data_IF_514383812818
#
_entry.id   IF_514383812818
#
_cell.length_a   1.000
_cell.length_b   1.000
_cell.length_c   1.000
_cell.angle_alpha   90.00
_cell.angle_beta   90.00
_cell.angle_gamma   90.00
#
_symmetry.space_group_name_H-M   'P 1'
#
loop_
_entity.id
_entity.type
_entity.pdbx_description
1 polymer ?
#
# COMPACT_ATOMS: atom_id res chain seq x y z
N UNK A 1 -23.47 43.77 -31.97
CA UNK A 1 -24.23 43.52 -34.10
C UNK A 1 -23.35 45.15 -33.90
N UNK A 2 -22.31 45.14 -34.93
CA UNK A 2 -21.51 46.56 -35.62
C UNK A 2 -22.64 46.57 -37.06
N UNK A 3 -23.50 47.66 -36.85
CA UNK A 3 -24.34 48.33 -38.16
C UNK A 3 -23.23 49.11 -38.43
N UNK A 4 -22.60 48.59 -39.69
CA UNK A 4 -22.12 49.89 -40.59
C UNK A 4 -23.11 50.71 -41.36
N UNK A 5 -23.13 51.75 -41.11
CA UNK A 5 -24.63 52.59 -41.45
C UNK A 5 -24.75 53.12 -43.28
N UNK A 6 -23.03 52.76 -43.56
CA UNK A 6 -22.77 52.93 -45.67
C UNK A 6 -23.20 51.74 -46.42
N UNK A 7 -23.20 50.56 -45.76
CA UNK A 7 -23.25 49.37 -46.36
C UNK A 7 -24.31 49.00 -47.38
N UNK A 8 -24.02 48.69 -48.46
CA UNK A 8 -25.10 48.47 -49.71
C UNK A 8 -25.63 46.69 -48.93
N UNK A 9 -24.95 45.93 -48.52
CA UNK A 9 -25.25 44.75 -48.11
C UNK A 9 -25.07 44.21 -46.64
N UNK A 10 -26.28 43.62 -46.28
CA UNK A 10 -26.32 43.48 -44.53
C UNK A 10 -26.02 41.71 -44.70
N UNK A 11 -24.96 41.07 -44.04
CA UNK A 11 -25.10 39.70 -43.96
C UNK A 11 -25.22 39.22 -42.69
N UNK A 12 -26.60 38.15 -42.33
CA UNK A 12 -26.91 37.58 -40.85
C UNK A 12 -26.71 36.42 -41.34
N UNK A 13 -26.07 35.58 -39.73
CA UNK A 13 -26.19 34.26 -39.56
C UNK A 13 -27.53 33.58 -39.04
N UNK A 14 -28.00 33.54 -40.00
CA UNK A 14 -29.43 32.74 -40.23
C UNK A 14 -30.49 33.44 -39.04
N UNK A 15 -30.19 34.95 -38.96
CA UNK A 15 -31.09 35.53 -38.12
C UNK A 15 -31.70 36.82 -38.84
N UNK A 16 -32.15 36.50 -39.85
CA UNK A 16 -32.61 37.47 -40.78
C UNK A 16 -34.18 38.17 -40.23
N UNK A 17 -34.73 37.52 -39.26
CA UNK A 17 -36.14 37.85 -38.56
C UNK A 17 -35.73 39.16 -37.64
N UNK A 18 -34.44 39.12 -37.07
CA UNK A 18 -34.24 39.69 -35.81
C UNK A 18 -33.39 41.37 -36.44
N UNK A 19 -33.16 41.07 -37.75
CA UNK A 19 -32.48 42.78 -38.12
C UNK A 19 -33.55 43.75 -38.24
N UNK A 20 -32.97 44.76 -37.85
CA UNK A 20 -33.97 46.36 -37.59
C UNK A 20 -34.39 46.50 -39.23
N UNK A 21 -35.56 47.57 -38.93
CA UNK A 21 -36.33 47.89 -40.18
C UNK A 21 -35.85 48.98 -41.07
N UNK A 22 -34.84 49.07 -40.48
CA UNK A 22 -33.96 50.11 -41.54
C UNK A 22 -32.90 49.63 -42.41
N UNK A 23 -32.62 48.67 -42.19
CA UNK A 23 -31.56 47.62 -43.05
C UNK A 23 -32.45 46.51 -44.21
N UNK A 24 -33.67 46.70 -43.98
CA UNK A 24 -34.21 45.50 -45.00
C UNK A 24 -34.65 45.66 -46.30
N UNK A 25 -34.64 47.06 -46.78
CA UNK A 25 -34.16 47.88 -47.73
C UNK A 25 -32.96 47.22 -48.88
N UNK A 26 -31.58 46.79 -47.57
CA UNK A 26 -30.51 46.54 -48.63
C UNK A 26 -30.82 44.94 -49.06
N UNK A 27 -29.87 44.73 -50.06
CA UNK A 27 -29.06 43.20 -49.91
C UNK A 27 -28.84 42.42 -49.07
N UNK A 28 -29.70 41.52 -48.44
CA UNK A 28 -29.52 40.57 -47.33
C UNK A 28 -28.82 39.37 -48.15
N UNK A 29 -27.45 38.98 -47.33
CA UNK A 29 -27.18 37.47 -47.96
C UNK A 29 -26.99 36.89 -45.97
N UNK A 30 -28.16 36.04 -46.50
CA UNK A 30 -28.03 34.94 -44.86
C UNK A 30 -26.77 33.93 -45.34
N UNK A 31 -25.81 33.88 -44.37
CA UNK A 31 -24.61 32.96 -44.55
C UNK A 31 -25.00 31.79 -43.58
N UNK A 32 -26.24 31.83 -43.09
CA UNK A 32 -26.63 30.45 -42.66
C UNK A 32 -26.12 30.54 -40.76
N UNK A 33 -26.33 29.30 -39.92
CA UNK A 33 -26.09 28.99 -38.43
C UNK A 33 -24.87 29.59 -38.46
N UNK A 34 -24.24 30.05 -37.60
CA UNK A 34 -22.87 30.16 -37.27
C UNK A 34 -22.59 29.04 -36.68
N UNK A 35 -21.76 27.82 -37.11
CA UNK A 35 -21.10 27.04 -35.88
C UNK A 35 -19.80 27.26 -35.86
N UNK A 36 -19.72 27.26 -34.20
CA UNK A 36 -18.03 27.45 -33.74
C UNK A 36 -17.88 26.30 -34.56
N UNK A 37 -16.59 27.09 -34.87
CA UNK A 37 -15.48 25.75 -35.04
C UNK A 37 -14.90 25.48 -34.03
N UNK A 38 -14.18 23.74 -34.19
CA UNK A 38 -13.75 23.07 -33.14
C UNK A 38 -12.41 23.74 -32.43
N UNK A 39 -11.53 24.82 -32.81
CA UNK A 39 -10.75 25.56 -32.61
C UNK A 39 -11.13 26.25 -31.72
N UNK A 40 -12.11 27.35 -31.66
CA UNK A 40 -12.97 28.54 -30.87
C UNK A 40 -13.80 27.68 -29.63
N UNK A 41 -14.14 26.08 -30.08
CA UNK A 41 -14.60 25.72 -28.74
C UNK A 41 -14.01 25.46 -27.79
N UNK A 42 -12.39 24.91 -28.79
CA UNK A 42 -11.28 24.21 -27.86
C UNK A 42 -10.64 25.89 -26.82
N UNK A 43 -10.30 26.80 -27.80
CA UNK A 43 -9.77 28.05 -27.19
C UNK A 43 -10.66 28.10 -25.76
N UNK A 44 -11.74 28.74 -25.98
CA UNK A 44 -12.74 29.04 -25.62
C UNK A 44 -13.16 27.80 -23.96
N UNK A 45 -12.66 26.99 -24.31
CA UNK A 45 -12.59 26.23 -23.09
C UNK A 45 -11.37 26.21 -22.30
N UNK A 46 -10.31 26.37 -22.92
CA UNK A 46 -8.77 26.34 -22.30
C UNK A 46 -9.21 27.49 -21.50
N UNK A 47 -9.68 28.71 -22.21
CA UNK A 47 -9.43 30.24 -21.37
C UNK A 47 -10.15 30.18 -20.26
N UNK A 48 -11.19 29.66 -20.12
CA UNK A 48 -12.30 29.56 -19.46
C UNK A 48 -11.97 28.38 -18.17
N UNK A 49 -10.63 27.71 -18.20
CA UNK A 49 -10.57 26.36 -17.54
C UNK A 49 -11.38 24.79 -17.52
N UNK A 50 -12.51 25.29 -18.82
CA UNK A 50 -12.97 24.21 -18.64
C UNK A 50 -13.29 23.24 -19.32
N UNK A 51 -11.80 22.62 -19.16
CA UNK A 51 -10.90 21.25 -20.04
C UNK A 51 -11.65 19.97 -19.80
N UNK A 52 -12.34 19.94 -18.95
CA UNK A 52 -12.66 18.86 -18.95
C UNK A 52 -14.31 18.52 -19.39
N UNK A 53 -14.95 19.74 -20.01
CA UNK A 53 -15.82 19.68 -20.84
C UNK A 53 -15.33 19.16 -22.12
N UNK A 54 -14.31 19.15 -22.75
CA UNK A 54 -13.71 18.65 -24.10
C UNK A 54 -13.72 17.20 -24.35
N UNK A 55 -13.65 16.30 -22.87
CA UNK A 55 -13.85 14.92 -22.70
C UNK A 55 -15.06 14.54 -22.87
N UNK A 56 -16.32 15.29 -22.54
CA UNK A 56 -17.54 14.61 -22.74
C UNK A 56 -17.97 13.90 -24.14
N UNK A 57 -18.06 12.66 -23.84
CA UNK A 57 -18.71 12.06 -25.58
C UNK A 57 -19.22 12.65 -26.58
N UNK A 58 -20.05 13.38 -26.24
CA UNK A 58 -20.93 13.98 -27.05
C UNK A 58 -20.40 15.11 -27.61
N UNK A 59 -19.87 15.87 -27.29
CA UNK A 59 -18.64 17.49 -27.69
C UNK A 59 -18.19 16.21 -28.44
N UNK A 60 -17.07 15.38 -27.94
CA UNK A 60 -15.79 14.97 -29.14
C UNK A 60 -16.82 14.32 -29.83
N UNK A 61 -17.86 13.86 -30.62
CA UNK A 61 -18.91 12.79 -31.96
C UNK A 61 -18.93 14.59 -32.06
N UNK A 62 -19.53 15.15 -31.77
CA UNK A 62 -19.92 16.76 -32.51
C UNK A 62 -17.88 17.82 -33.19
N UNK A 63 -16.68 17.79 -32.29
CA UNK A 63 -15.93 18.09 -32.59
C UNK A 63 -14.98 17.36 -33.91
N UNK A 64 -15.53 16.10 -33.96
CA UNK A 64 -15.45 14.89 -35.38
C UNK A 64 -15.74 14.82 -36.20
N UNK A 65 -17.16 15.81 -36.27
CA UNK A 65 -17.51 16.43 -37.74
C UNK A 65 -17.94 17.58 -38.03
N UNK A 66 -16.78 18.28 -37.65
CA UNK A 66 -16.41 19.52 -38.08
C UNK A 66 -14.95 19.35 -38.21
N UNK A 67 -15.12 19.69 -39.78
CA UNK A 67 -13.95 19.55 -40.78
C UNK A 67 -12.83 20.74 -39.91
N UNK A 68 -11.86 20.10 -39.55
CA UNK A 68 -10.56 21.39 -38.61
C UNK A 68 -9.26 21.27 -40.10
N UNK A 69 -8.94 22.36 -40.66
CA UNK A 69 -8.21 22.64 -41.42
C UNK A 69 -6.73 22.54 -40.66
N UNK A 70 -6.72 22.90 -39.69
CA UNK A 70 -5.70 22.74 -38.96
C UNK A 70 -5.16 20.81 -38.86
N UNK A 71 -4.04 20.68 -39.37
CA UNK A 71 -3.21 19.36 -39.57
C UNK A 71 -2.87 18.70 -38.02
N UNK A 72 -2.31 19.77 -37.53
CA UNK A 72 -1.97 19.58 -36.51
C UNK A 72 -2.52 19.43 -35.10
N UNK A 73 -3.87 20.31 -34.85
CA UNK A 73 -4.80 20.24 -33.93
C UNK A 73 -5.64 18.41 -33.73
N UNK A 74 -5.95 18.25 -35.48
CA UNK A 74 -6.50 16.51 -35.67
C UNK A 74 -5.44 15.91 -35.08
N UNK A 75 -4.38 16.11 -35.35
CA UNK A 75 -3.04 15.17 -35.26
C UNK A 75 -2.93 14.97 -33.51
N UNK A 76 -3.39 16.03 -32.69
CA UNK A 76 -3.11 15.85 -30.76
C UNK A 76 -4.52 15.28 -30.83
N UNK A 77 -5.85 15.83 -31.07
CA UNK A 77 -7.22 14.90 -30.87
C UNK A 77 -6.99 13.70 -31.10
N UNK A 78 -6.23 12.93 -32.44
CA UNK A 78 -6.51 11.70 -32.61
C UNK A 78 -5.60 11.08 -31.69
N UNK A 79 -4.12 11.81 -31.15
CA UNK A 79 -3.66 10.78 -30.65
C UNK A 79 -3.97 11.05 -28.92
N UNK A 80 -4.51 12.08 -27.88
CA UNK A 80 -5.86 11.99 -27.07
C UNK A 80 -6.51 10.63 -27.36
N UNK A 81 -7.78 11.00 -28.17
CA UNK A 81 -8.29 9.98 -28.64
C UNK A 81 -8.13 7.97 -28.64
N UNK A 82 -6.92 7.83 -29.13
CA UNK A 82 -5.77 6.90 -29.19
C UNK A 82 -5.28 6.34 -27.65
N UNK A 83 -4.74 7.97 -26.91
CA UNK A 83 -4.40 7.02 -25.84
C UNK A 83 -6.01 6.91 -24.83
N UNK A 84 -6.78 7.71 -25.44
CA UNK A 84 -7.92 7.05 -24.79
C UNK A 84 -8.24 6.05 -24.36
N UNK A 85 -8.62 5.76 -25.48
CA UNK A 85 -9.25 4.22 -26.46
C UNK A 85 -8.32 2.84 -25.80
N UNK A 86 -7.19 3.10 -25.97
CA UNK A 86 -5.76 2.42 -25.44
C UNK A 86 -6.08 2.27 -23.74
N UNK A 87 -6.27 3.19 -22.93
CA UNK A 87 -6.61 3.27 -21.90
C UNK A 87 -7.96 2.47 -21.13
N UNK A 88 -8.58 2.90 -21.64
CA UNK A 88 -9.70 2.34 -21.58
C UNK A 88 -10.24 0.64 -22.37
N UNK A 89 -9.48 0.35 -22.90
CA UNK A 89 -9.21 -0.84 -23.46
C UNK A 89 -7.88 -1.85 -22.27
N UNK A 90 -7.46 -1.28 -22.03
CA UNK A 90 -6.41 -1.33 -20.57
C UNK A 90 -7.54 -2.00 -19.01
N UNK A 91 -8.62 -0.72 -18.84
CA UNK A 91 -9.10 -0.75 -17.45
C UNK A 91 -10.46 -1.63 -17.96
N UNK A 92 -10.66 -1.94 -18.92
CA UNK A 92 -11.71 -2.95 -19.30
C UNK A 92 -11.14 -4.98 -19.34
N UNK A 93 -9.80 -5.04 -19.43
CA UNK A 93 -9.03 -6.18 -19.66
C UNK A 93 -8.29 -6.52 -18.35
N UNK A 94 -7.81 -5.61 -17.27
CA UNK A 94 -7.29 -5.61 -16.28
C UNK A 94 -8.28 -6.76 -15.16
N UNK A 95 -8.36 -7.54 -14.89
CA UNK A 95 -8.89 -8.54 -13.29
C UNK A 95 -8.51 -7.17 -12.54
N UNK A 96 -7.90 -6.24 -12.10
CA UNK A 96 -7.22 -5.42 -11.37
C UNK A 96 -8.39 -4.45 -11.17
N UNK A 97 -8.85 -4.51 -9.57
CA UNK A 97 -9.81 -3.00 -9.62
C UNK A 97 -9.03 -1.61 -9.36
N UNK A 98 -9.64 -0.74 -10.23
CA UNK A 98 -8.70 0.14 -10.25
C UNK A 98 -9.93 2.00 -10.12
N UNK A 99 -9.46 2.99 -9.59
CA UNK A 99 -10.05 3.78 -9.43
C UNK A 99 -9.01 4.96 -9.55
N UNK A 100 -9.60 5.86 -10.03
CA UNK A 100 -9.02 7.30 -10.10
C UNK A 100 -9.59 8.60 -9.73
N UNK A 101 -8.72 9.55 -9.53
CA UNK A 101 -9.06 10.57 -9.09
C UNK A 101 -8.55 11.47 -9.39
N UNK A 102 -8.90 12.98 -9.84
CA UNK A 102 -8.31 14.28 -10.61
C UNK A 102 -7.61 15.15 -9.02
N UNK A 103 -7.35 16.16 -9.56
CA UNK A 103 -6.42 16.81 -9.28
C UNK A 103 -7.39 17.52 -7.94
N UNK A 104 -8.07 17.44 -7.93
CA UNK A 104 -8.98 17.96 -6.76
C UNK A 104 -9.67 16.64 -5.96
N UNK A 105 -8.98 15.22 -6.23
CA UNK A 105 -9.77 14.50 -5.38
C UNK A 105 -11.48 14.33 -5.61
N UNK A 106 -12.07 14.44 -7.41
CA UNK A 106 -13.27 13.93 -7.60
C UNK A 106 -12.71 12.51 -8.72
N UNK A 107 -13.61 11.69 -8.30
CA UNK A 107 -13.71 10.60 -9.33
C UNK A 107 -13.55 10.64 -11.01
N UNK A 108 -12.69 10.27 -11.02
CA UNK A 108 -12.77 10.46 -13.10
C UNK A 108 -12.34 9.21 -13.58
N UNK A 109 -12.09 8.20 -12.46
CA UNK A 109 -12.23 6.47 -13.19
C UNK A 109 -12.32 5.62 -12.73
N UNK A 110 -13.74 4.83 -13.22
CA UNK A 110 -13.89 3.52 -12.19
C UNK A 110 -14.08 2.43 -12.90
N UNK A 111 -13.11 1.16 -12.85
CA UNK A 111 -13.25 -0.22 -14.40
C UNK A 111 -14.50 -1.00 -13.38
N UNK A 112 -14.89 -2.18 -13.82
CA UNK A 112 -15.69 -2.73 -13.65
C UNK A 112 -14.68 -3.47 -12.39
N UNK A 113 -14.14 -4.34 -11.93
CA UNK A 113 -13.72 -4.26 -10.74
C UNK A 113 -13.73 -3.78 -9.54
N UNK A 114 -13.58 -2.68 -10.18
CA UNK A 114 -13.65 -1.20 -9.00
C UNK A 114 -15.13 -1.01 -8.57
N UNK A 115 -16.16 -1.38 -9.67
CA UNK A 115 -17.48 -1.27 -9.34
C UNK A 115 -18.30 -2.63 -8.71
N UNK A 116 -17.44 -3.59 -8.71
CA UNK A 116 -17.54 -4.53 -7.74
C UNK A 116 -17.46 -4.81 -6.92
N UNK A 117 -15.78 -4.63 -6.39
CA UNK A 117 -15.45 -4.71 -4.85
C UNK A 117 -16.62 -3.05 -4.11
N UNK A 118 -16.57 -1.92 -4.88
CA UNK A 118 -17.38 -0.91 -4.38
C UNK A 118 -18.86 -1.23 -4.43
N UNK A 119 -19.63 -2.49 -4.70
CA UNK A 119 -21.08 -2.44 -4.71
C UNK A 119 -21.53 -1.35 -5.52
N UNK A 120 -21.45 -0.80 -6.16
CA UNK A 120 -21.97 0.96 -6.84
C UNK A 120 -20.90 0.68 -8.40
N UNK A 121 -22.18 1.33 -9.09
CA UNK A 121 -21.76 1.28 -10.52
C UNK A 121 -21.25 2.85 -11.36
N UNK A 122 -20.33 2.94 -11.51
CA UNK A 122 -19.44 4.05 -12.10
C UNK A 122 -20.40 4.97 -12.56
N UNK A 123 -21.53 4.95 -12.66
CA UNK A 123 -22.30 6.34 -13.10
C UNK A 123 -22.66 7.43 -11.89
N UNK A 124 -22.40 5.91 -10.60
CA UNK A 124 -23.28 6.59 -9.58
C UNK A 124 -21.84 7.04 -8.64
N UNK A 125 -20.16 7.21 -9.27
CA UNK A 125 -19.25 6.87 -8.62
C UNK A 125 -18.37 8.20 -8.93
N UNK A 126 -18.26 8.18 -10.60
CA UNK A 126 -18.37 9.70 -11.04
C UNK A 126 -18.57 10.49 -10.92
N UNK A 127 -17.56 11.25 -10.90
CA UNK A 127 -17.71 12.86 -10.55
C UNK A 127 -18.26 13.40 -9.14
N UNK A 128 -18.24 12.50 -7.97
CA UNK A 128 -18.00 12.51 -6.60
C UNK A 128 -16.89 12.69 -6.25
N UNK A 129 -16.77 13.77 -4.87
CA UNK A 129 -15.61 14.04 -3.98
C UNK A 129 -15.32 12.31 -3.33
N UNK A 130 -14.12 12.10 -3.75
CA UNK A 130 -13.65 10.95 -2.96
C UNK A 130 -13.49 10.62 -1.13
N UNK A 131 -13.00 11.76 -0.45
CA UNK A 131 -12.88 11.78 0.42
C UNK A 131 -14.75 11.78 1.15
N UNK A 132 -15.91 12.42 0.36
CA UNK A 132 -16.68 11.89 0.99
C UNK A 132 -17.84 10.92 0.99
N UNK A 133 -17.21 9.73 -0.74
CA UNK A 133 -18.01 8.89 -0.72
C UNK A 133 -17.04 7.53 -0.66
N UNK A 134 -15.88 7.96 -0.32
CA UNK A 134 -14.85 6.52 0.38
C UNK A 134 -13.78 7.07 1.06
N UNK A 135 -14.46 7.37 2.56
CA UNK A 135 -13.10 7.95 3.19
C UNK A 135 -12.22 7.13 3.48
N UNK A 136 -12.35 5.77 3.35
CA UNK A 136 -11.64 4.69 3.97
C UNK A 136 -10.23 5.01 2.67
N UNK A 137 -10.18 5.40 1.57
CA UNK A 137 -9.44 5.70 0.67
C UNK A 137 -8.73 6.62 0.64
N UNK A 138 -7.26 6.16 1.56
CA UNK A 138 -6.47 7.76 1.51
C UNK A 138 -5.55 8.49 0.43
N UNK A 139 -6.65 9.15 -0.64
CA UNK A 139 -6.25 9.67 -1.47
C UNK A 139 -6.11 11.70 -1.01
N UNK A 140 -6.55 11.79 -0.01
CA UNK A 140 -6.14 13.09 0.68
C UNK A 140 -4.57 12.99 1.05
N UNK A 141 -4.42 11.97 1.74
CA UNK A 141 -2.30 11.59 2.64
C UNK A 141 -1.84 11.07 1.14
N UNK A 142 -2.60 11.16 0.35
CA UNK A 142 -1.72 11.04 -0.94
C UNK A 142 -1.12 12.56 -1.74
N UNK A 143 -2.67 13.46 -1.59
CA UNK A 143 -2.29 14.50 -2.15
C UNK A 143 -1.17 15.40 -1.41
N UNK A 144 -1.41 15.41 -0.32
CA UNK A 144 -0.77 16.34 0.77
C UNK A 144 0.86 15.80 0.75
N UNK A 145 1.17 14.31 1.06
CA UNK A 145 2.22 13.80 0.73
C UNK A 145 3.15 13.96 -0.12
N UNK A 146 2.37 13.59 -1.58
CA UNK A 146 2.99 13.46 -3.14
C UNK A 146 3.66 12.05 -2.72
N UNK A 147 3.24 10.80 -2.17
CA UNK A 147 4.12 9.76 -1.71
C UNK A 147 3.39 8.40 -2.15
N UNK A 148 3.62 7.36 -2.84
CA UNK A 148 2.78 6.34 -2.59
C UNK A 148 2.45 5.31 -1.65
N UNK A 149 1.15 4.93 -1.58
CA UNK A 149 1.01 4.47 -0.20
C UNK A 149 1.06 2.93 -1.01
N UNK A 150 1.52 1.91 -0.28
CA UNK A 150 1.70 0.54 -1.00
C UNK A 150 1.29 -0.64 0.18
N UNK A 151 0.43 -1.59 -0.32
CA UNK A 151 -0.20 -2.79 0.49
C UNK A 151 -1.00 -2.43 1.64
N UNK A 152 -1.53 -1.22 1.58
CA UNK A 152 -2.23 -0.86 2.70
C UNK A 152 -3.78 -1.85 2.67
N UNK A 153 -4.25 -2.34 4.09
CA UNK A 153 -5.18 -2.84 4.14
C UNK A 153 -6.16 -1.70 4.71
N UNK A 154 -6.78 -1.92 3.95
CA UNK A 154 -8.10 -0.78 3.94
C UNK A 154 -9.42 -1.86 4.12
N UNK A 155 -10.79 -1.78 4.78
CA UNK A 155 -11.68 -2.10 5.32
C UNK A 155 -12.71 -1.26 4.09
N UNK A 156 -13.59 -2.23 3.10
CA UNK A 156 -14.49 -1.88 2.22
C UNK A 156 -15.50 -2.59 2.30
N UNK A 157 -16.85 -1.85 2.94
CA UNK A 157 -17.77 -2.59 3.12
C UNK A 157 -17.86 -3.36 4.33
N UNK A 158 -18.15 -5.08 3.98
CA UNK A 158 -17.79 -6.06 4.97
C UNK A 158 -16.26 -6.94 4.55
N UNK A 159 -15.67 -6.50 3.38
CA UNK A 159 -14.24 -6.85 3.17
C UNK A 159 -12.93 -6.33 3.57
N UNK A 160 -12.03 -6.43 3.62
CA UNK A 160 -10.48 -5.88 3.90
C UNK A 160 -9.76 -6.21 2.14
N UNK A 161 -9.55 -5.15 1.98
CA UNK A 161 -8.57 -5.11 0.69
C UNK A 161 -7.45 -4.60 0.62
N UNK A 162 -6.44 -4.83 -0.17
CA UNK A 162 -5.21 -4.65 -0.08
C UNK A 162 -5.07 -3.23 -0.72
N UNK A 163 -4.79 -2.17 -0.61
CA UNK A 163 -4.85 -1.20 -1.52
C UNK A 163 -3.29 -0.64 -1.43
N UNK A 164 -3.46 0.20 -2.94
CA UNK A 164 -2.54 0.94 -3.15
C UNK A 164 -3.00 2.24 -4.02
N UNK A 165 -2.05 3.36 -3.32
CA UNK A 165 -2.32 4.64 -3.82
C UNK A 165 -1.49 4.89 -4.38
N UNK A 166 -1.33 5.68 -5.91
CA UNK A 166 -0.35 6.20 -6.50
C UNK A 166 -0.55 7.47 -6.96
N UNK A 167 0.04 8.60 -6.84
CA UNK A 167 -0.22 9.56 -7.36
C UNK A 167 0.40 9.92 -8.48
N UNK A 168 -0.24 10.64 -9.14
CA UNK A 168 -0.36 11.19 -10.47
C UNK A 168 1.12 12.47 -10.65
N UNK A 169 2.62 12.93 -10.78
CA UNK A 169 2.78 13.79 -10.36
C UNK A 169 3.22 14.76 -11.88
N UNK A 170 3.42 15.71 -12.31
CA UNK A 170 3.66 16.56 -13.39
C UNK A 170 4.46 17.77 -12.63
N UNK A 171 5.79 17.68 -13.08
CA UNK A 171 6.15 18.90 -12.69
C UNK A 171 6.41 19.06 -11.32
N UNK A 172 6.66 18.42 -10.12
CA UNK A 172 5.99 18.81 -8.67
C UNK A 172 4.31 19.03 -8.66
N UNK A 173 3.58 19.02 -9.60
CA UNK A 173 2.29 19.26 -9.13
C UNK A 173 1.29 18.02 -9.12
N UNK A 174 0.87 17.91 -7.91
CA UNK A 174 -0.62 16.72 -8.20
C UNK A 174 -1.51 16.96 -8.69
N UNK A 175 -1.55 15.97 -9.75
CA UNK A 175 -2.48 15.64 -11.15
C UNK A 175 -3.95 14.92 -10.87
N UNK A 176 -3.41 13.99 -9.97
CA UNK A 176 -5.12 13.02 -9.14
C UNK A 176 -4.19 11.70 -8.79
N UNK A 177 -4.52 11.18 -8.49
CA UNK A 177 -4.20 9.40 -7.85
C UNK A 177 -4.71 8.06 -8.54
N UNK A 178 -4.01 7.23 -8.74
CA UNK A 178 -5.28 5.67 -8.75
C UNK A 178 -5.22 4.97 -7.82
N UNK A 179 -6.11 4.76 -7.08
CA UNK A 179 -6.35 3.50 -6.36
C UNK A 179 -6.03 2.00 -6.55
N UNK A 180 -5.37 1.45 -6.34
CA UNK A 180 -5.29 -0.44 -7.45
C UNK A 180 -5.81 -1.26 -6.09
N UNK A 181 -6.82 -1.66 -6.13
CA UNK A 181 -7.42 -2.99 -5.71
C UNK A 181 -6.86 -4.33 -5.48
N UNK A 182 -6.34 -4.82 -5.20
CA UNK A 182 -6.18 -6.56 -5.11
C UNK A 182 -7.14 -7.28 -4.43
N UNK A 183 -7.34 -8.03 -5.01
CA UNK A 183 -8.25 -9.51 -4.68
C UNK A 183 -7.52 -10.03 -4.03
N UNK A 184 -7.50 -10.43 -2.57
CA UNK A 184 -6.96 -11.34 -2.61
C UNK A 184 -7.11 -13.14 -3.34
N UNK A 185 -6.32 -13.71 -3.31
CA UNK A 185 -7.01 -15.00 -4.20
C UNK A 185 -7.29 -15.65 -2.40
N UNK A 186 -8.34 -17.03 -2.96
CA UNK A 186 -8.59 -17.73 -1.91
C UNK A 186 -7.75 -17.94 -0.63
N UNK A 187 -6.83 -18.44 -0.78
CA UNK A 187 -5.58 -18.99 -0.14
C UNK A 187 -5.66 -16.80 1.15
N UNK A 188 -5.01 -16.72 0.11
CA UNK A 188 -4.82 -15.30 0.96
C UNK A 188 -5.98 -14.43 2.00
N UNK A 189 -7.43 -14.71 1.90
CA UNK A 189 -8.08 -14.54 2.33
C UNK A 189 -8.69 -15.08 3.65
N UNK A 190 -8.06 -16.77 3.13
CA UNK A 190 -8.11 -17.36 4.41
C UNK A 190 -6.75 -16.86 5.52
N UNK A 191 -5.48 -16.84 4.88
CA UNK A 191 -4.45 -16.37 5.70
C UNK A 191 -5.00 -14.66 6.36
N UNK A 192 -5.74 -13.54 5.50
CA UNK A 192 -6.07 -12.61 6.66
C UNK A 192 -7.29 -12.69 7.53
N UNK A 193 -8.30 -13.33 7.18
CA UNK A 193 -9.05 -14.19 8.31
C UNK A 193 -8.48 -14.46 9.53
N UNK A 194 -7.17 -15.71 9.13
CA UNK A 194 -6.17 -15.89 10.12
C UNK A 194 -5.61 -14.65 10.91
N UNK A 195 -4.97 -14.16 10.23
CA UNK A 195 -4.38 -13.04 10.46
C UNK A 195 -5.19 -12.18 11.76
N UNK A 196 -5.89 -11.45 11.49
CA UNK A 196 -6.96 -11.14 12.27
C UNK A 196 -7.77 -11.80 13.60
N UNK A 197 -7.74 -13.02 13.23
CA UNK A 197 -8.48 -14.05 14.86
C UNK A 197 -7.00 -14.04 15.54
N UNK A 198 -5.68 -14.12 14.95
CA UNK A 198 -4.41 -13.38 16.07
C UNK A 198 -4.19 -12.47 16.46
N UNK A 199 -4.56 -11.05 15.45
CA UNK A 199 -4.38 -10.03 15.99
C UNK A 199 -5.30 -9.43 17.14
N UNK A 200 -6.50 -10.59 17.23
CA UNK A 200 -7.81 -10.80 17.82
C UNK A 200 -7.54 -11.21 19.46
N UNK A 201 -6.65 -12.32 19.17
CA UNK A 201 -6.43 -13.03 20.38
C UNK A 201 -4.86 -12.62 21.14
N UNK A 202 -4.70 -11.52 21.20
CA UNK A 202 -3.70 -11.04 21.47
C UNK A 202 -2.35 -11.24 20.92
N UNK A 203 -1.78 -11.50 19.93
CA UNK A 203 -1.06 -11.40 19.15
C UNK A 203 -0.43 -10.01 18.48
N UNK A 204 -0.26 -8.70 19.74
CA UNK A 204 0.26 -7.61 19.25
C UNK A 204 1.38 -7.65 20.48
N UNK A 205 2.44 -6.58 19.86
CA UNK A 205 3.13 -5.86 20.74
C UNK A 205 2.80 -4.94 21.91
N UNK A 206 3.12 -5.29 22.89
CA UNK A 206 2.70 -4.57 23.91
C UNK A 206 3.36 -3.74 24.68
N UNK A 207 4.01 -3.55 24.22
CA UNK A 207 5.52 -2.52 25.07
C UNK A 207 5.98 -1.73 23.72
N UNK A 208 6.12 0.08 23.88
CA UNK A 208 7.00 0.32 23.00
C UNK A 208 8.09 1.44 23.98
N UNK A 209 8.68 2.15 23.52
CA UNK A 209 10.02 2.54 24.27
C UNK A 209 9.90 3.22 24.98
N UNK A 210 9.10 3.95 25.31
CA UNK A 210 8.33 4.24 26.66
C UNK A 210 7.87 3.86 27.78
N UNK A 211 7.94 2.32 27.70
CA UNK A 211 7.75 1.68 28.50
C UNK A 211 8.83 1.26 29.10
N UNK A 212 9.84 1.46 28.62
CA UNK A 212 11.34 1.23 28.93
C UNK A 212 11.77 1.82 29.74
N UNK A 213 12.28 1.60 31.02
CA UNK A 213 12.67 2.68 32.15
C UNK A 213 14.35 2.68 31.84
N UNK A 214 14.97 3.79 32.03
CA UNK A 214 16.06 4.17 32.34
C UNK A 214 16.27 5.41 31.57
N UNK A 215 17.25 6.64 32.05
CA UNK A 215 17.43 7.98 31.38
C UNK A 215 19.17 8.26 31.37
N UNK A 216 19.22 7.03 31.95
CA UNK A 216 20.97 7.35 31.67
C UNK A 216 21.15 7.41 29.93
N UNK A 217 22.68 7.87 30.12
CA UNK A 217 22.88 8.52 28.75
C UNK A 217 23.13 7.21 27.83
N UNK A 218 23.87 5.83 28.72
CA UNK A 218 23.69 4.46 27.93
C UNK A 218 22.57 4.12 27.14
N UNK A 219 21.51 4.38 27.91
CA UNK A 219 20.43 3.54 27.47
C UNK A 219 19.12 4.40 26.86
N UNK A 220 19.69 5.70 26.63
CA UNK A 220 19.15 6.71 25.83
C UNK A 220 19.81 6.68 24.24
N UNK A 221 21.27 6.29 23.83
CA UNK A 221 21.92 5.85 22.94
C UNK A 221 21.26 4.61 22.74
N UNK A 222 20.81 3.39 23.41
CA UNK A 222 20.47 2.09 22.76
C UNK A 222 19.50 2.64 22.28
N UNK A 223 18.33 3.10 23.03
CA UNK A 223 16.70 3.41 22.22
C UNK A 223 16.94 4.13 21.07
N UNK A 224 17.45 5.23 20.91
CA UNK A 224 17.90 5.61 19.58
C UNK A 224 18.60 4.86 18.58
N UNK A 225 19.33 4.14 18.65
CA UNK A 225 19.86 3.19 17.79
C UNK A 225 18.79 1.53 17.14
N UNK A 226 18.24 1.69 18.29
CA UNK A 226 16.91 0.73 18.49
C UNK A 226 15.98 1.30 17.61
N UNK A 227 15.45 2.80 17.96
CA UNK A 227 14.45 3.11 16.84
C UNK A 227 15.01 3.23 15.53
N UNK A 228 16.53 3.69 15.13
CA UNK A 228 16.78 3.39 14.18
C UNK A 228 17.01 2.03 13.20
N UNK A 229 17.12 1.22 13.93
CA UNK A 229 16.85 -0.27 13.74
C UNK A 229 15.60 -0.59 13.08
N UNK A 230 14.61 -0.01 14.08
CA UNK A 230 12.79 -0.51 13.94
C UNK A 230 12.42 0.17 12.41
N UNK A 231 13.40 1.04 12.13
CA UNK A 231 12.85 1.88 10.58
C UNK A 231 13.32 0.96 9.44
N UNK A 232 14.24 0.26 9.32
CA UNK A 232 15.20 -0.62 8.67
C UNK A 232 14.64 -2.16 8.45
N UNK A 233 13.52 -2.50 7.65
CA UNK A 233 12.80 -4.27 7.38
C UNK A 233 14.20 -5.12 7.38
N UNK A 234 14.82 -5.05 8.16
CA UNK A 234 15.96 -6.20 8.48
C UNK A 234 15.83 -6.66 9.71
N UNK A 235 16.27 -7.86 9.70
CA UNK A 235 16.10 -8.50 11.26
C UNK A 235 17.03 -8.41 12.19
N UNK A 236 16.54 -8.37 12.94
CA UNK A 236 17.65 -7.83 14.56
C UNK A 236 17.62 -9.14 15.47
N UNK A 237 19.16 -9.15 15.98
CA UNK A 237 19.79 -10.11 16.85
C UNK A 237 19.89 -9.20 18.34
N UNK A 238 18.82 -8.94 19.61
CA UNK A 238 18.98 -8.49 20.75
C UNK A 238 19.39 -9.46 21.46
N UNK A 239 20.80 -9.09 22.04
CA UNK A 239 21.76 -9.49 23.10
C UNK A 239 21.82 -9.57 24.60
N UNK A 240 22.59 -10.00 25.83
CA UNK A 240 22.22 -9.53 27.07
C UNK A 240 21.59 -10.10 27.82
N UNK A 241 22.12 -10.38 29.46
CA UNK A 241 21.85 -11.37 29.97
C UNK A 241 20.54 -11.41 30.60
N UNK A 242 19.84 -12.69 31.46
CA UNK A 242 18.47 -12.68 31.39
C UNK A 242 18.16 -11.78 32.51
N UNK A 243 16.40 -11.13 32.01
CA UNK A 243 16.12 -9.90 32.98
C UNK A 243 16.35 -8.84 32.18
N UNK A 244 17.44 -8.42 31.12
CA UNK A 244 17.65 -6.85 30.69
C UNK A 244 16.59 -6.66 30.37
N UNK A 245 15.39 -7.05 29.86
CA UNK A 245 14.14 -6.87 29.18
C UNK A 245 14.74 -6.53 27.60
N UNK A 246 15.02 -7.74 27.29
CA UNK A 246 14.81 -7.71 25.65
C UNK A 246 13.49 -7.95 25.22
N UNK A 247 12.80 -8.45 25.91
CA UNK A 247 11.61 -8.92 25.18
C UNK A 247 10.70 -7.11 25.26
N UNK A 248 10.91 -6.32 26.01
CA UNK A 248 10.87 -4.70 25.87
C UNK A 248 10.90 -4.17 24.90
N UNK A 249 12.29 -4.64 23.93
CA UNK A 249 13.34 -4.24 23.22
C UNK A 249 12.20 -4.71 21.88
N UNK A 250 11.99 -6.17 21.98
CA UNK A 250 11.60 -6.74 20.77
C UNK A 250 10.53 -6.04 20.37
N UNK A 251 9.27 -6.01 21.50
CA UNK A 251 8.09 -5.37 21.24
C UNK A 251 8.39 -3.53 20.80
N UNK A 252 8.68 -2.95 21.41
CA UNK A 252 9.01 -1.58 20.98
C UNK A 252 9.68 -1.48 19.76
N UNK A 253 10.64 -2.40 19.15
CA UNK A 253 10.99 -2.26 17.49
C UNK A 253 9.64 -2.82 16.91
N UNK A 254 9.19 -3.61 17.62
CA UNK A 254 7.94 -3.77 16.48
C UNK A 254 6.92 -2.85 16.05
N UNK A 255 6.60 -2.35 17.25
CA UNK A 255 5.65 -1.10 17.43
C UNK A 255 6.29 0.27 16.24
N UNK A 256 7.41 0.41 16.76
CA UNK A 256 7.97 1.29 15.88
C UNK A 256 8.56 1.41 14.10
N UNK A 257 7.83 0.01 13.86
CA UNK A 257 8.23 -0.29 12.75
C UNK A 257 7.62 0.06 11.59
N UNK A 258 7.34 -0.22 10.51
CA UNK A 258 6.15 -0.29 9.06
C UNK A 258 5.43 -1.57 9.75
N UNK A 259 5.71 -2.30 10.25
CA UNK A 259 5.12 -3.94 10.53
C UNK A 259 4.03 -3.43 11.72
N UNK A 260 4.11 -2.41 12.39
CA UNK A 260 3.08 -2.44 13.94
C UNK A 260 1.71 -2.50 13.84
N UNK A 261 1.27 -2.53 12.23
CA UNK A 261 -0.29 -2.86 12.38
C UNK A 261 -0.72 -4.65 12.04
N UNK A 262 0.66 -4.99 11.85
CA UNK A 262 0.61 -6.55 11.17
C UNK A 262 1.09 -7.41 12.86
N UNK A 263 0.97 -8.62 12.51
CA UNK A 263 1.02 -9.65 13.60
C UNK A 263 2.75 -9.71 14.32
N UNK A 264 2.60 -9.97 15.95
CA UNK A 264 3.42 -9.84 16.27
C UNK A 264 3.52 -11.16 17.29
N UNK A 265 4.34 -12.21 16.61
CA UNK A 265 4.02 -13.54 17.32
C UNK A 265 4.79 -13.92 18.18
N UNK A 266 5.23 -14.55 18.69
CA UNK A 266 5.97 -14.78 20.44
C UNK A 266 6.36 -16.01 20.27
N UNK A 267 7.34 -16.59 20.40
CA UNK A 267 8.27 -18.24 20.67
C UNK A 267 8.86 -18.06 21.82
N UNK A 268 9.29 -18.57 22.40
CA UNK A 268 10.36 -19.11 23.25
C UNK A 268 10.97 -20.52 22.49
N UNK A 269 12.13 -20.03 22.20
CA UNK A 269 12.79 -21.44 21.42
C UNK A 269 13.61 -22.35 23.03
N UNK A 270 13.92 -22.32 23.75
CA UNK A 270 14.14 -23.07 24.71
C UNK A 270 13.14 -23.50 25.48
N UNK A 271 11.71 -23.30 25.81
CA UNK A 271 10.65 -23.40 26.29
C UNK A 271 9.98 -24.68 26.06
N UNK A 272 10.00 -24.87 24.59
CA UNK A 272 9.29 -25.76 24.17
C UNK A 272 10.21 -26.85 23.63
N UNK A 273 9.86 -28.66 23.33
CA UNK A 273 10.34 -29.61 22.95
C UNK A 273 10.83 -29.25 21.37
N UNK A 274 11.93 -29.80 21.15
CA UNK A 274 12.16 -29.54 19.42
C UNK A 274 11.42 -30.08 18.31
N UNK A 275 10.58 -30.84 18.40
CA UNK A 275 9.63 -32.01 17.66
C UNK A 275 8.23 -30.65 17.90
N UNK A 276 8.07 -30.20 18.65
CA UNK A 276 7.26 -29.21 18.94
C UNK A 276 7.14 -28.10 18.14
N UNK A 277 8.44 -27.10 18.44
CA UNK A 277 8.89 -26.56 18.16
C UNK A 277 8.67 -26.20 16.68
N UNK A 278 9.47 -27.61 16.23
CA UNK A 278 9.54 -27.43 14.69
C UNK A 278 8.11 -27.70 13.88
N UNK A 279 6.61 -28.28 14.45
CA UNK A 279 5.88 -28.52 14.24
C UNK A 279 4.95 -27.13 13.75
N UNK A 280 5.26 -26.30 15.23
CA UNK A 280 5.07 -24.93 15.86
C UNK A 280 5.18 -24.18 14.45
N UNK A 281 6.51 -24.03 14.45
CA UNK A 281 6.99 -22.75 13.50
C UNK A 281 6.88 -22.89 11.87
N UNK A 282 6.86 -24.28 11.61
CA UNK A 282 6.99 -24.75 10.45
C UNK A 282 5.14 -25.18 9.60
N UNK A 283 4.83 -25.37 10.41
CA UNK A 283 3.21 -25.88 10.57
C UNK A 283 3.38 -27.88 9.85
N UNK A 284 2.39 -28.30 9.60
CA UNK A 284 2.59 -29.54 8.83
C UNK A 284 1.09 -30.19 8.47
N UNK A 285 1.22 -30.85 7.61
CA UNK A 285 0.43 -31.52 6.49
C UNK A 285 -0.32 -32.55 7.10
N UNK A 286 -1.46 -32.62 6.64
CA UNK A 286 -2.37 -34.33 7.21
C UNK A 286 -1.74 -35.47 6.78
N UNK A 287 -1.57 -36.44 8.04
CA UNK A 287 -0.72 -37.53 7.99
C UNK A 287 1.01 -37.62 7.84
N UNK A 288 1.48 -36.11 8.16
CA UNK A 288 2.70 -35.78 8.11
C UNK A 288 3.77 -36.83 9.46
N UNK A 289 3.00 -37.24 10.24
CA UNK A 289 3.38 -38.70 11.41
C UNK A 289 1.97 -38.48 12.39
N UNK A 290 2.56 -39.71 13.15
CA UNK A 290 1.49 -40.21 13.93
C UNK A 290 0.38 -39.30 14.87
N UNK A 291 -0.22 -39.10 14.51
CA UNK A 291 -1.17 -37.88 15.84
C UNK A 291 -0.93 -36.54 15.04
N UNK A 292 -0.92 -36.60 13.68
CA UNK A 292 -0.99 -34.92 12.85
C UNK A 292 -2.62 -35.09 12.74
N UNK A 293 -3.00 -33.99 13.19
CA UNK A 293 -4.62 -33.46 12.99
C UNK A 293 -5.20 -33.39 11.86
N UNK A 294 -6.40 -33.92 11.89
CA UNK A 294 -6.96 -33.72 10.34
C UNK A 294 -7.26 -33.03 9.53
N UNK A 295 -6.43 -32.48 8.17
CA UNK A 295 -6.52 -31.11 7.87
C UNK A 295 -4.98 -30.68 7.62
N UNK A 296 -4.16 -30.81 8.40
CA UNK A 296 -2.68 -30.22 9.12
C UNK A 296 -2.40 -29.57 10.66
N UNK A 297 -1.53 -29.01 10.20
CA UNK A 297 -1.78 -27.07 11.09
C UNK A 297 -0.79 -26.36 9.90
N UNK A 298 -1.56 -25.12 10.37
CA UNK A 298 -0.58 -23.95 9.56
C UNK A 298 0.34 -23.39 10.80
N UNK A 299 1.72 -23.21 10.34
CA UNK A 299 2.78 -22.72 10.91
C UNK A 299 2.91 -21.78 11.64
N UNK A 300 3.72 -20.91 12.62
CA UNK A 300 3.70 -19.68 12.63
C UNK A 300 4.17 -18.23 12.20
N UNK A 301 5.46 -18.96 11.09
CA UNK A 301 5.91 -18.14 10.08
C UNK A 301 4.81 -17.84 8.86
N UNK A 302 3.81 -18.95 8.49
CA UNK A 302 2.85 -18.17 8.07
C UNK A 302 1.27 -17.26 8.72
N UNK A 303 1.91 -17.55 9.89
CA UNK A 303 0.89 -16.91 10.62
C UNK A 303 1.04 -15.01 10.95
N UNK A 304 2.50 -15.38 10.89
CA UNK A 304 3.83 -13.72 11.04
C UNK A 304 4.19 -13.24 9.56
N UNK A 305 2.91 -14.03 8.22
CA UNK A 305 3.19 -13.26 7.45
C UNK A 305 3.04 -11.61 7.22
N UNK A 306 3.84 -10.74 6.86
CA UNK A 306 3.76 -9.36 6.61
C UNK A 306 4.26 -8.81 8.16
N UNK A 307 4.26 -9.43 9.37
CA UNK A 307 4.41 -9.56 10.49
C UNK A 307 6.27 -9.63 10.87
N UNK A 308 5.98 -9.77 12.14
CA UNK A 308 7.40 -9.69 13.57
C UNK A 308 6.98 -11.45 13.61
N UNK A 309 8.16 -12.15 13.92
CA UNK A 309 8.07 -13.54 14.56
C UNK A 309 9.49 -12.78 15.46
N UNK A 310 8.87 -12.96 16.61
CA UNK A 310 9.73 -12.98 17.63
C UNK A 310 10.19 -14.22 18.58
N UNK A 311 12.02 -14.26 17.97
CA UNK A 311 12.20 -16.12 18.69
C UNK A 311 13.11 -15.38 19.70
N UNK A 312 12.61 -15.53 20.88
CA UNK A 312 13.34 -16.02 22.40
C UNK A 312 13.88 -16.81 22.49
N UNK A 313 15.24 -16.61 22.95
CA UNK A 313 16.45 -17.97 23.42
C UNK A 313 16.69 -18.47 22.10
N UNK A 314 17.39 -17.83 21.16
CA UNK A 314 17.53 -18.01 19.43
C UNK A 314 18.52 -19.40 20.33
N UNK A 315 19.39 -19.53 21.30
CA UNK A 315 20.25 -20.50 21.51
C UNK A 315 19.82 -21.67 21.76
N UNK A 316 18.27 -21.82 22.55
CA UNK A 316 18.12 -23.11 22.45
C UNK A 316 17.20 -24.09 20.84
N UNK A 317 17.74 -23.13 20.15
CA UNK A 317 17.21 -23.84 18.86
C UNK A 317 18.29 -24.85 18.61
N UNK A 318 17.73 -26.71 18.00
CA UNK A 318 18.88 -27.58 17.65
C UNK A 318 19.31 -26.70 16.43
N UNK A 319 20.52 -27.40 15.55
CA UNK A 319 21.24 -27.24 14.26
C UNK A 319 20.02 -27.34 13.37
N UNK A 320 19.46 -28.50 13.61
CA UNK A 320 18.96 -28.87 12.52
C UNK A 320 17.17 -27.88 12.40
N UNK A 321 16.84 -27.09 13.44
CA UNK A 321 16.01 -26.23 13.43
C UNK A 321 16.67 -24.79 12.50
N UNK A 322 17.88 -24.81 12.92
CA UNK A 322 18.63 -23.60 12.25
C UNK A 322 18.38 -23.69 10.77
N UNK A 323 18.98 -24.69 10.40
CA UNK A 323 18.89 -24.94 8.83
C UNK A 323 17.55 -24.42 8.25
N UNK A 324 16.64 -24.59 8.87
CA UNK A 324 15.34 -24.23 8.65
C UNK A 324 15.21 -22.88 8.57
N UNK A 325 15.58 -22.65 9.41
CA UNK A 325 15.17 -21.21 9.73
C UNK A 325 16.24 -19.91 9.29
N UNK A 326 17.57 -20.54 8.25
CA UNK A 326 18.06 -19.96 7.62
C UNK A 326 17.70 -19.76 6.45
N UNK A 327 16.81 -20.91 6.21
CA UNK A 327 16.14 -21.28 4.46
C UNK A 327 14.61 -19.85 4.39
N UNK A 328 14.32 -19.79 5.32
CA UNK A 328 13.05 -18.34 5.34
C UNK A 328 13.88 -17.34 5.71
N UNK A 329 14.83 -17.14 6.26
CA UNK A 329 15.36 -15.90 6.55
C UNK A 329 16.03 -15.46 5.29
N UNK A 330 16.38 -16.39 4.03
CA UNK A 330 17.17 -16.14 3.06
C UNK A 330 16.32 -16.10 1.69
N UNK A 331 15.71 -17.34 1.61
CA UNK A 331 14.49 -17.74 0.44
C UNK A 331 13.38 -16.88 0.84
N UNK A 332 12.71 -16.79 1.50
CA UNK A 332 11.04 -16.14 2.29
C UNK A 332 10.69 -17.00 2.02
N UNK A 333 10.52 -18.48 1.64
CA UNK A 333 9.85 -19.30 1.33
C UNK A 333 10.07 -20.86 2.87
N UNK A 334 9.03 -21.32 2.92
CA UNK A 334 8.79 -22.66 3.72
C UNK A 334 8.50 -23.58 3.22
N UNK A 335 8.21 -24.80 3.37
CA UNK A 335 7.59 -25.82 3.29
C UNK A 335 7.21 -26.92 5.27
N UNK A 336 5.36 -26.87 4.83
CA UNK A 336 5.06 -27.77 5.55
C UNK A 336 5.77 -29.33 5.95
N UNK A 337 6.07 -29.32 7.15
CA UNK A 337 6.43 -31.04 7.53
C UNK A 337 5.66 -31.82 7.13
N UNK A 338 6.34 -32.61 6.26
CA UNK A 338 5.18 -33.89 5.52
C UNK A 338 4.72 -32.87 4.36
N UNK A 339 4.86 -31.82 3.96
CA UNK A 339 4.34 -31.14 2.57
C UNK A 339 5.49 -31.20 1.61
N UNK A 340 5.49 -31.02 0.33
CA UNK A 340 5.84 -30.72 -0.74
C UNK A 340 5.82 -29.42 -1.40
N UNK A 341 4.70 -28.38 -1.14
CA UNK A 341 4.61 -27.03 -1.42
C UNK A 341 5.49 -25.89 -0.81
N UNK A 342 5.42 -25.01 -1.79
CA UNK A 342 6.67 -23.87 -1.22
C UNK A 342 5.56 -23.30 -0.81
N UNK A 343 5.80 -22.61 0.33
CA UNK A 343 4.91 -21.60 0.77
C UNK A 343 5.82 -20.26 0.85
N UNK A 344 5.45 -18.66 0.35
CA UNK A 344 6.28 -17.46 0.21
C UNK A 344 5.67 -17.29 1.92
N UNK A 345 6.59 -16.27 2.53
CA UNK A 345 6.77 -15.83 3.80
C UNK A 345 7.20 -14.26 3.71
N UNK A 346 6.69 -13.37 3.62
CA UNK A 346 7.47 -12.35 4.57
C UNK A 346 7.34 -11.67 5.71
N UNK A 347 8.48 -12.15 6.56
CA UNK A 347 8.41 -12.45 7.83
C UNK A 347 9.95 -11.81 8.38
N UNK A 348 9.41 -10.77 9.34
CA UNK A 348 10.69 -9.76 9.81
C UNK A 348 10.81 -10.43 10.89
N UNK A 349 12.58 -11.38 11.35
CA UNK A 349 13.02 -11.93 12.75
C UNK A 349 13.19 -10.80 13.46
N UNK A 350 12.84 -11.02 14.88
CA UNK A 350 13.68 -10.23 15.98
C UNK A 350 13.71 -11.08 16.94
N UNK A 351 14.85 -11.21 17.39
CA UNK A 351 15.57 -12.75 17.84
C UNK A 351 16.45 -12.52 19.43
N UNK A 352 16.40 -13.08 20.27
CA UNK A 352 16.85 -12.77 21.46
C UNK A 352 17.58 -13.88 21.94
N UNK A 353 18.86 -13.44 22.22
CA UNK A 353 19.99 -14.76 23.04
C UNK A 353 20.46 -14.08 24.55
N UNK A 354 20.60 -14.99 25.63
CA UNK A 354 20.89 -14.81 26.70
C UNK A 354 22.62 -14.91 26.58
N UNK A 355 23.43 -16.16 25.64
CA UNK A 355 24.69 -16.38 25.51
C UNK A 355 25.44 -15.90 24.57
N UNK A 356 26.56 -16.21 24.16
CA UNK A 356 27.23 -15.43 23.12
C UNK A 356 27.59 -16.44 22.21
N UNK A 357 26.26 -16.09 21.18
CA UNK A 357 26.34 -16.73 19.80
C UNK A 357 27.81 -17.44 19.01
N UNK A 358 29.07 -16.76 19.35
CA UNK A 358 30.08 -16.89 19.15
C UNK A 358 30.74 -17.98 19.36
N UNK A 359 30.85 -17.89 20.58
CA UNK A 359 30.99 -19.19 21.62
C UNK A 359 29.84 -20.52 20.89
N UNK A 360 28.85 -20.36 20.97
CA UNK A 360 28.28 -21.87 20.44
C UNK A 360 28.86 -21.73 18.67
N UNK A 361 29.40 -20.85 18.17
CA UNK A 361 29.57 -21.21 17.20
C UNK A 361 30.85 -22.19 16.95
N UNK A 362 31.97 -22.06 17.75
CA UNK A 362 33.32 -22.25 17.79
C UNK A 362 32.78 -23.80 18.79
N UNK A 363 31.80 -24.16 19.51
CA UNK A 363 31.81 -24.88 19.71
C UNK A 363 30.61 -25.94 18.95
N UNK A 364 30.06 -25.63 17.58
CA UNK A 364 29.49 -26.57 16.65
C UNK A 364 27.96 -26.16 17.33
N UNK A 365 27.30 -25.52 18.16
CA UNK A 365 26.09 -25.93 19.16
C UNK A 365 25.09 -24.48 17.60
N UNK A 366 25.87 -23.56 17.27
CA UNK A 366 25.18 -22.75 16.54
C UNK A 366 25.81 -22.53 15.19
N UNK A 367 25.03 -22.64 14.20
CA UNK A 367 25.59 -22.71 12.80
C UNK A 367 26.12 -21.26 12.41
N UNK A 368 27.20 -21.15 11.89
CA UNK A 368 28.46 -20.14 11.42
C UNK A 368 27.48 -18.99 10.22
N UNK A 369 26.65 -19.86 9.39
CA UNK A 369 26.03 -19.43 8.54
C UNK A 369 25.07 -18.16 9.30
N UNK A 370 24.09 -18.99 9.83
CA UNK A 370 22.96 -17.95 10.27
C UNK A 370 23.31 -17.07 11.21
N UNK A 371 24.17 -17.59 12.27
CA UNK A 371 25.13 -16.44 13.37
C UNK A 371 24.96 -15.01 12.33
N UNK A 372 26.14 -15.27 11.47
CA UNK A 372 25.90 -13.77 10.78
C UNK A 372 24.80 -13.07 9.97
N UNK A 373 24.47 -13.90 9.49
CA UNK A 373 22.73 -13.26 8.86
C UNK A 373 21.83 -12.64 10.08
N UNK A 374 21.89 -12.91 11.29
CA UNK A 374 21.33 -12.88 12.73
C UNK A 374 21.55 -11.06 12.77
N UNK A 375 22.76 -11.42 13.14
CA UNK A 375 23.97 -11.00 13.84
C UNK A 375 24.66 -9.17 12.99
N UNK A 376 23.75 -9.06 11.77
CA UNK A 376 23.93 -7.81 10.82
C UNK A 376 23.16 -6.59 11.37
N UNK A 377 22.24 -6.81 12.23
CA UNK A 377 21.90 -5.52 13.30
C UNK A 377 21.65 -6.19 14.06
N UNK A 378 22.41 -5.55 15.56
CA UNK A 378 22.35 -6.25 17.06
C UNK A 378 22.36 -4.97 17.89
N UNK A 379 21.13 -5.56 19.05
CA UNK A 379 21.33 -4.42 20.11
C UNK A 379 22.14 -5.14 21.37
N UNK A 380 22.70 -4.73 21.55
CA UNK A 380 23.48 -5.33 23.13
C UNK A 380 22.58 -4.51 24.43
N UNK A 381 22.27 -5.14 25.19
CA UNK A 381 21.27 -5.26 26.65
C UNK A 381 22.51 -5.12 27.67
N UNK A 382 23.53 -3.94 27.92
CA UNK A 382 24.64 -4.16 29.23
C UNK A 382 23.85 -4.21 30.34
N UNK A 383 24.16 -5.24 31.17
CA UNK A 383 23.54 -5.20 32.87
C UNK A 383 23.52 -3.24 33.39
N UNK A 384 24.81 -2.63 33.13
CA UNK A 384 25.35 -1.43 33.50
C UNK A 384 24.13 -0.63 33.43
N UNK A 385 23.09 -0.66 32.30
CA UNK A 385 22.00 0.37 31.61
C UNK A 385 21.12 -0.07 32.82
N UNK A 386 20.61 -0.75 33.55
CA UNK A 386 20.10 -1.22 34.64
C UNK A 386 20.52 -0.88 35.87
N UNK A 387 21.55 -0.34 36.23
CA UNK A 387 21.99 -0.36 37.88
C UNK A 387 21.62 1.10 38.34
N UNK A 388 20.85 1.71 37.49
CA UNK A 388 19.53 2.49 37.89
C UNK A 388 18.33 2.14 38.77
N UNK A 389 18.24 1.13 38.23
CA UNK A 389 16.68 0.40 39.10
C UNK A 389 17.07 0.06 40.84
N UNK A 390 17.79 -0.40 40.94
CA UNK A 390 18.42 -0.61 42.19
C UNK A 390 18.32 0.31 43.53
N UNK A 391 18.41 1.79 43.03
CA UNK A 391 18.81 2.75 43.94
C UNK A 391 17.02 3.62 44.28
N UNK A 392 16.53 3.04 43.45
CA UNK A 392 14.98 3.91 43.30
C UNK A 392 14.15 2.98 44.56
N UNK A 393 14.80 1.62 44.47
CA UNK A 393 13.81 0.32 45.35
C UNK A 393 13.97 0.65 46.89
N UNK A 394 14.82 1.51 47.27
CA UNK A 394 14.97 1.65 48.78
C UNK A 394 14.80 3.10 49.09
N UNK A 395 14.43 3.41 48.69
CA UNK A 395 13.84 5.06 49.23
C UNK A 395 11.87 4.75 49.54
N UNK A 396 11.88 4.17 50.90
CA UNK A 396 11.01 4.04 51.24
C UNK A 396 10.85 4.14 52.89
#
# INVERSE_FOLDING_TARGET
MEIFPEGDIVMTPAETQLLPKEVLDRKIIDIGHRILDANTIIEIALKLEFEHILYYKKIRENLDTVATNDYSLSKIVEKATQAESQFSLLMKTTNIAILGVDKDNFLCSCNEGAEKILNKRSGAVLGNNAEELLPNIPFREVKEKKEEIKNRLVKIGEEYINLSVIPIIKAEHYMGAFAIFQEFKEEEKKQNELRRQLLNKGHKAKYTFDDIIGENHSMLKLKALAQKMARIDSDILITGESGTGKELFAHAIHNYSHRKDYPFIVVNCAAIPETLLESELFGYEEGAFTGAKKGGKIGLFEFAHMGTLFLDELEGMSPALQVKLLRVIQEKELMRIGGDKVINVDVRIIATTNEELRDLVKEGKFRKDLYYRMSAFTVEIENNHLLEREKMTYTF
#
